data_IF_825011546344
#
_entry.id   IF_825011546344
#
_cell.length_a   1.000
_cell.length_b   1.000
_cell.length_c   1.000
_cell.angle_alpha   90.00
_cell.angle_beta   90.00
_cell.angle_gamma   90.00
#
_symmetry.space_group_name_H-M   'P 1'
#
loop_
_entity.id
_entity.type
_entity.pdbx_description
1 polymer ?
#
# COMPACT_ATOMS: atom_id res chain seq x y z
N UNK A 1 12.00 0.14 -6.98
CA UNK A 1 11.64 -1.45 -6.72
C UNK A 1 12.74 -1.99 -5.55
N UNK A 2 12.07 -3.03 -5.18
CA UNK A 2 13.32 -3.69 -4.33
C UNK A 2 13.30 -5.02 -4.46
N UNK A 3 14.39 -5.64 -4.65
CA UNK A 3 15.17 -7.13 -5.23
C UNK A 3 15.39 -7.51 -4.33
N UNK A 4 15.58 -8.93 -4.79
CA UNK A 4 16.27 -10.00 -3.34
C UNK A 4 17.79 -10.05 -3.41
N UNK A 5 18.25 -10.27 -2.33
CA UNK A 5 20.02 -10.17 -2.75
C UNK A 5 19.86 -11.96 -2.47
N UNK A 6 20.80 -12.81 -2.51
CA UNK A 6 21.14 -13.80 -2.71
C UNK A 6 21.18 -14.84 -0.97
N UNK A 7 21.62 -13.73 -0.60
CA UNK A 7 22.43 -14.10 1.37
C UNK A 7 20.59 -13.37 2.00
N UNK A 8 19.24 -14.07 1.01
CA UNK A 8 18.14 -13.36 1.59
C UNK A 8 17.50 -12.48 2.33
N UNK A 9 18.67 -11.07 2.21
CA UNK A 9 18.18 -9.75 2.33
C UNK A 9 17.52 -8.95 1.06
N UNK A 10 16.61 -8.10 1.37
CA UNK A 10 16.39 -7.08 0.25
C UNK A 10 17.14 -5.78 0.24
N UNK A 11 17.12 -5.12 -0.91
CA UNK A 11 17.59 -3.88 -0.79
C UNK A 11 17.03 -3.42 -1.94
N UNK A 12 16.83 -1.45 -1.37
CA UNK A 12 16.09 -0.65 -2.59
C UNK A 12 17.07 -0.88 -3.87
N UNK A 13 16.80 -1.20 -5.05
CA UNK A 13 17.24 -1.27 -6.32
C UNK A 13 17.20 0.37 -7.29
N UNK A 14 16.22 0.73 -7.01
CA UNK A 14 15.62 1.78 -7.24
C UNK A 14 14.87 2.94 -6.24
N UNK A 15 14.57 4.08 -5.79
CA UNK A 15 14.44 5.01 -5.81
C UNK A 15 13.85 6.36 -6.31
N UNK A 16 12.10 6.34 -6.74
CA UNK A 16 11.75 7.57 -7.43
C UNK A 16 11.39 8.40 -6.29
N UNK A 17 11.92 9.03 -6.15
CA UNK A 17 11.02 10.19 -5.30
C UNK A 17 9.83 11.04 -5.47
N UNK A 18 9.79 11.18 -7.21
CA UNK A 18 8.82 11.53 -8.24
C UNK A 18 7.27 11.02 -7.98
N UNK A 19 6.49 11.58 -7.82
CA UNK A 19 5.09 10.86 -7.48
C UNK A 19 4.34 11.45 -8.78
N UNK A 20 3.79 10.66 -9.41
CA UNK A 20 2.75 10.81 -10.81
C UNK A 20 1.45 11.22 -9.68
N UNK A 21 1.65 12.05 -8.95
CA UNK A 21 0.50 12.69 -8.41
C UNK A 21 0.76 13.30 -7.13
N UNK A 22 0.18 14.31 -6.41
CA UNK A 22 0.40 14.96 -5.62
C UNK A 22 0.07 14.45 -4.64
N UNK A 23 0.95 14.08 -3.16
CA UNK A 23 1.11 13.72 -1.79
C UNK A 23 0.10 14.45 -1.38
N UNK A 24 -1.21 13.85 -1.14
CA UNK A 24 -2.24 13.79 -0.15
C UNK A 24 -1.99 14.03 1.11
N UNK A 25 -2.28 15.92 1.23
CA UNK A 25 -2.67 16.38 2.48
C UNK A 25 -2.99 15.45 3.74
N UNK A 26 -4.20 15.17 3.60
CA UNK A 26 -4.63 14.47 4.61
C UNK A 26 -4.34 13.16 4.57
N UNK A 27 -3.70 12.66 5.21
CA UNK A 27 -3.53 10.90 5.57
C UNK A 27 -4.12 10.20 6.18
N UNK A 28 -5.04 11.41 7.23
CA UNK A 28 -5.80 10.83 8.21
C UNK A 28 -7.44 10.72 7.74
N UNK A 29 -8.18 10.41 6.86
CA UNK A 29 -9.57 9.80 7.01
C UNK A 29 -9.39 8.45 7.56
N UNK A 30 -9.89 8.07 8.35
CA UNK A 30 -9.41 6.75 9.05
C UNK A 30 -10.78 6.03 8.70
N UNK A 31 -11.31 5.86 7.22
CA UNK A 31 -12.67 5.05 6.97
C UNK A 31 -12.30 4.22 7.80
N UNK A 32 -14.06 3.58 8.43
CA UNK A 32 -13.95 3.16 9.12
C UNK A 32 -14.43 1.81 8.21
N UNK A 33 -13.47 1.23 7.68
CA UNK A 33 -14.47 0.05 7.14
C UNK A 33 -15.36 -0.83 8.01
N UNK A 34 -16.64 -1.42 7.49
CA UNK A 34 -17.33 -2.18 7.87
C UNK A 34 -16.50 -3.14 8.07
N UNK A 35 -16.78 -3.81 9.35
CA UNK A 35 -16.77 -5.73 9.78
C UNK A 35 -16.68 -6.43 8.48
N UNK A 36 -15.63 -7.61 8.15
CA UNK A 36 -15.86 -8.31 7.13
C UNK A 36 -17.46 -8.81 7.10
N UNK A 37 -17.83 -8.85 8.22
CA UNK A 37 -19.22 -9.75 8.10
C UNK A 37 -20.12 -9.35 7.36
N UNK A 38 -19.84 -7.75 6.98
CA UNK A 38 -20.86 -7.00 6.31
C UNK A 38 -20.39 -7.20 4.27
N UNK A 39 -18.86 -7.39 4.46
CA UNK A 39 -18.79 -7.52 3.16
C UNK A 39 -18.98 -8.78 2.31
N UNK A 40 -18.79 -10.23 2.78
CA UNK A 40 -19.02 -11.12 3.04
C UNK A 40 -20.27 -11.30 2.36
N UNK A 41 -21.06 -10.75 2.73
CA UNK A 41 -22.87 -10.75 2.45
C UNK A 41 -23.09 -10.11 0.86
N UNK A 42 -22.65 -9.11 0.12
CA UNK A 42 -22.55 -8.85 -1.20
C UNK A 42 -21.44 -9.25 -2.05
N UNK A 43 -21.33 -10.81 -2.19
CA UNK A 43 -20.76 -11.29 -3.35
C UNK A 43 -21.87 -11.50 -3.94
N UNK A 44 -22.13 -11.32 -5.06
CA UNK A 44 -23.67 -11.69 -5.82
C UNK A 44 -22.25 -12.30 -7.17
#
# INVERSE_FOLDING_TARGET
>A
RILKSDDKGWYICEHKAEHNHALSVNCTEKLHWKSHWHIDRWSN
#
